data_IF_166966948436
#
_entry.id   IF_166966948436
#
_cell.length_a   1.000
_cell.length_b   1.000
_cell.length_c   1.000
_cell.angle_alpha   90.00
_cell.angle_beta   90.00
_cell.angle_gamma   90.00
#
_symmetry.space_group_name_H-M   'P 1'
#
loop_
_entity.id
_entity.type
_entity.pdbx_description
1 polymer ?
#
# COMPACT_ATOMS: atom_id res chain seq x y z
N UNK A 1 7.54 4.43 6.98
CA UNK A 1 6.17 4.17 7.66
C UNK A 1 5.96 3.17 8.89
N UNK A 2 4.88 2.78 9.65
CA UNK A 2 4.43 1.64 10.26
C UNK A 2 3.08 1.63 9.77
N UNK A 3 3.16 0.14 9.82
CA UNK A 3 1.12 -0.32 9.44
C UNK A 3 0.76 -1.11 11.05
N UNK A 4 0.08 -0.90 11.50
CA UNK A 4 -0.78 -1.99 12.94
C UNK A 4 -2.27 -2.37 12.02
N UNK A 5 -1.50 -3.74 11.96
CA UNK A 5 -3.09 -4.52 11.91
C UNK A 5 -4.15 -4.43 12.76
N UNK A 6 -5.25 -4.08 12.67
CA UNK A 6 -6.51 -3.96 13.28
C UNK A 6 -7.82 -4.99 12.84
N UNK A 7 -8.80 -5.15 13.63
CA UNK A 7 -10.14 -5.97 13.06
C UNK A 7 -10.61 -5.41 11.44
N UNK A 8 -10.79 -4.07 11.22
CA UNK A 8 -11.36 -3.08 10.40
C UNK A 8 -10.40 -3.18 9.46
N UNK A 9 -9.06 -3.85 9.68
CA UNK A 9 -7.76 -3.29 8.27
C UNK A 9 -6.94 -2.87 8.95
N UNK A 10 -5.95 -1.71 8.95
CA UNK A 10 -4.82 -1.41 9.60
C UNK A 10 -4.88 0.37 9.70
N UNK A 11 -4.21 0.77 11.00
CA UNK A 11 -3.80 2.16 11.14
C UNK A 11 -2.10 1.88 10.31
N UNK A 12 -2.22 3.31 9.17
CA UNK A 12 -0.44 3.18 8.49
C UNK A 12 -0.47 5.09 9.02
N UNK A 13 0.50 4.91 9.31
CA UNK A 13 1.39 5.99 10.33
C UNK A 13 2.46 6.15 9.44
N UNK A 14 2.80 7.56 8.96
CA UNK A 14 3.85 8.13 8.14
C UNK A 14 4.49 8.94 9.72
N UNK A 15 5.97 8.62 10.02
CA UNK A 15 6.75 9.32 10.69
C UNK A 15 7.18 10.88 10.53
N UNK A 16 7.38 11.01 9.10
CA UNK A 16 7.93 11.75 8.32
C UNK A 16 7.00 13.43 8.78
N UNK A 17 5.74 12.75 7.88
CA UNK A 17 4.53 13.77 7.96
C UNK A 17 3.45 13.76 9.19
N UNK A 18 3.77 13.10 9.76
CA UNK A 18 3.05 12.35 11.21
C UNK A 18 1.92 12.24 10.85
N UNK A 19 1.50 11.94 9.51
CA UNK A 19 0.02 11.49 9.26
C UNK A 19 -0.28 10.14 9.64
N UNK A 20 -1.95 10.26 9.98
CA UNK A 20 -2.51 8.73 10.37
C UNK A 20 -3.59 8.45 9.04
N UNK A 21 -3.37 7.58 8.56
CA UNK A 21 -4.53 7.02 7.81
C UNK A 21 -5.26 5.62 7.95
N UNK A 22 -6.50 5.42 7.71
CA UNK A 22 -7.35 4.48 8.19
C UNK A 22 -6.97 3.15 6.43
N UNK A 23 -6.72 2.44 6.83
CA UNK A 23 -7.10 1.15 5.40
C UNK A 23 -8.04 0.45 6.10
N UNK A 24 -9.10 0.67 5.51
CA UNK A 24 -10.31 -0.08 6.01
C UNK A 24 -10.87 -1.87 5.20
N UNK A 25 -9.79 -1.56 3.78
CA UNK A 25 -9.63 -2.85 2.76
C UNK A 25 -8.57 -3.69 3.40
N UNK A 26 -8.99 -4.78 4.14
CA UNK A 26 -7.98 -5.76 4.09
C UNK A 26 -6.55 -6.74 2.61
N UNK A 27 -7.72 -6.40 1.97
CA UNK A 27 -6.94 -6.12 0.41
C UNK A 27 -5.81 -5.74 0.09
N UNK A 28 -6.21 -3.86 0.37
CA UNK A 28 -5.00 -3.08 0.22
C UNK A 28 -3.92 -3.12 1.40
N UNK A 29 -4.14 -3.27 2.61
CA UNK A 29 -3.49 -4.25 3.48
C UNK A 29 -1.73 -4.71 2.90
N UNK A 30 -2.61 -5.84 2.56
CA UNK A 30 -1.87 -6.63 2.14
C UNK A 30 -0.62 -6.86 1.17
N UNK A 31 -1.75 -5.64 0.05
CA UNK A 31 -0.57 -4.77 -1.03
C UNK A 31 0.15 -4.08 -0.84
N UNK A 32 0.11 -3.36 0.04
CA UNK A 32 0.88 -2.43 1.05
C UNK A 32 2.11 -3.01 2.13
N UNK A 33 1.71 -4.62 2.02
CA UNK A 33 3.01 -5.55 3.42
C UNK A 33 3.97 -5.93 1.81
N UNK A 34 3.33 -6.22 1.01
CA UNK A 34 4.11 -7.02 -0.24
C UNK A 34 4.79 -5.81 -0.77
N UNK A 35 4.88 -4.62 -1.02
CA UNK A 35 5.48 -3.72 -1.94
C UNK A 35 6.67 -3.66 -1.29
N UNK A 36 7.72 -3.76 -0.16
CA UNK A 36 9.25 -4.24 -0.38
C UNK A 36 9.27 -5.01 -1.18
N UNK A 37 8.52 -6.44 -1.30
CA UNK A 37 9.26 -7.56 -1.88
C UNK A 37 9.20 -7.42 -3.36
N UNK A 38 8.41 -6.71 -3.95
CA UNK A 38 8.18 -5.91 -5.32
C UNK A 38 8.75 -5.17 -5.80
N UNK A 39 8.90 -4.97 -7.35
CA UNK A 39 9.62 -3.69 -7.66
C UNK A 39 9.22 -2.83 -8.17
N UNK A 40 7.76 -3.31 -8.06
CA UNK A 40 6.32 -2.28 -8.36
C UNK A 40 4.97 -2.15 -7.79
N UNK A 41 4.39 -1.11 -7.54
CA UNK A 41 2.96 -1.34 -6.94
C UNK A 41 1.88 -2.28 -7.63
N UNK A 42 1.79 -2.34 -9.31
CA UNK A 42 1.26 -3.33 -9.76
C UNK A 42 1.30 -4.51 -9.96
N UNK A 43 3.04 -5.60 -10.12
CA UNK A 43 3.41 -6.23 -9.45
C UNK A 43 3.15 -6.78 -8.31
N UNK A 44 3.03 -6.16 -7.16
CA UNK A 44 2.51 -6.45 -6.23
C UNK A 44 1.35 -6.65 -6.14
N UNK A 45 0.00 -6.01 -6.72
CA UNK A 45 -0.87 -6.15 -6.54
C UNK A 45 -1.70 -7.54 -7.73
N UNK A 46 -0.67 -7.65 -8.33
CA UNK A 46 -0.86 -8.89 -9.29
C UNK A 46 -0.42 -10.55 -8.42
N UNK A 47 0.49 -9.99 -7.61
CA UNK A 47 0.93 -11.19 -6.62
C UNK A 47 -0.04 -11.38 -5.99
N UNK A 48 -1.15 -10.12 -5.21
CA UNK A 48 -1.92 -10.26 -4.20
C UNK A 48 -2.91 -11.38 -5.18
N UNK A 49 -2.78 -11.94 -6.35
CA UNK A 49 -4.23 -12.57 -6.74
C UNK A 49 -5.14 -12.02 -7.37
N UNK A 50 -5.29 -10.68 -7.40
CA UNK A 50 -6.07 -9.63 -7.67
C UNK A 50 -6.37 -9.51 -9.89
N UNK A 51 -7.40 -10.04 -9.71
CA UNK A 51 -8.08 -9.80 -10.83
C UNK A 51 -7.45 -9.02 -11.75
N UNK A 52 -7.15 -8.75 -12.97
CA UNK A 52 -6.64 -7.51 -14.18
C UNK A 52 -7.58 -6.76 -14.02
N UNK A 53 -9.08 -6.90 -14.29
CA UNK A 53 -9.99 -5.87 -14.29
C UNK A 53 -10.30 -4.76 -12.91
N UNK A 54 -9.54 -5.48 -11.84
CA UNK A 54 -9.39 -4.49 -10.74
C UNK A 54 -8.46 -3.71 -10.32
N UNK A 55 -7.26 -4.80 -11.18
CA UNK A 55 -5.89 -3.95 -10.68
C UNK A 55 -5.72 -2.53 -10.92
N UNK A 56 -6.48 -1.53 -11.49
CA UNK A 56 -6.39 -0.18 -11.78
C UNK A 56 -7.09 0.34 -10.26
N UNK A 57 -8.09 -0.26 -9.82
CA UNK A 57 -8.78 0.21 -8.55
C UNK A 57 -7.72 -0.01 -7.69
N UNK A 58 -6.94 -1.16 -7.26
CA UNK A 58 -5.97 -0.81 -6.52
C UNK A 58 -4.89 -0.02 -6.66
N UNK A 59 -4.68 0.19 -8.00
CA UNK A 59 -3.48 1.36 -8.52
C UNK A 59 -3.82 2.63 -8.32
N UNK A 60 -4.69 3.08 -8.13
CA UNK A 60 -5.70 4.48 -7.89
C UNK A 60 -5.83 4.69 -6.32
N UNK A 61 -6.02 3.27 -5.73
CA UNK A 61 -6.06 3.20 -4.35
C UNK A 61 -4.20 3.83 -3.60
N UNK A 62 -3.42 3.43 -4.38
CA UNK A 62 -2.32 3.18 -3.79
C UNK A 62 -1.66 4.49 -4.09
N UNK A 63 -1.71 5.15 -5.18
CA UNK A 63 -1.71 6.15 -5.63
C UNK A 63 -1.97 7.59 -4.86
N UNK A 64 -3.55 7.17 -4.38
CA UNK A 64 -3.65 8.13 -3.34
C UNK A 64 -2.98 8.26 -2.39
N UNK A 65 -2.76 7.22 -2.02
CA UNK A 65 -1.39 7.09 -0.10
C UNK A 65 0.14 7.66 -1.01
N UNK A 66 0.28 7.44 -2.52
CA UNK A 66 1.90 8.43 -2.23
C UNK A 66 1.50 9.45 -2.57
N UNK A 67 0.58 9.97 -3.00
CA UNK A 67 0.25 11.43 -2.99
C UNK A 67 0.50 11.99 -1.50
N UNK A 68 -0.45 11.78 -1.06
CA UNK A 68 -0.47 12.12 0.68
C UNK A 68 0.38 11.79 1.19
N UNK A 69 1.86 11.22 0.71
CA UNK A 69 2.87 10.75 1.40
C UNK A 69 3.25 9.49 2.42
N UNK A 70 2.07 8.88 2.68
CA UNK A 70 1.13 7.59 3.70
C UNK A 70 2.24 6.99 2.77
N UNK A 71 2.64 6.29 1.52
CA UNK A 71 3.73 5.18 1.02
C UNK A 71 4.74 6.12 0.20
N UNK A 72 5.81 5.12 0.13
CA UNK A 72 6.87 6.43 -0.49
C UNK A 72 7.80 5.32 -1.29
N UNK A 73 8.25 5.46 -2.55
CA UNK A 73 9.03 4.57 -3.55
C UNK A 73 9.90 3.78 -2.37
N UNK A 74 10.02 2.75 -2.38
CA UNK A 74 11.48 1.93 -1.70
C UNK A 74 12.54 2.90 -2.19
N UNK A 75 14.01 2.60 -1.31
CA UNK A 75 15.09 2.95 -1.96
C UNK A 75 15.40 1.49 -3.37
N UNK A 76 15.37 1.62 -4.28
CA UNK A 76 16.37 0.95 -5.13
C UNK A 76 17.34 0.47 -5.18
N UNK A 77 17.81 -1.10 -5.01
CA UNK A 77 19.19 -1.16 -4.94
C UNK A 77 19.70 -1.72 -6.07
N UNK A 78 20.54 -0.34 -6.25
CA UNK A 78 22.18 0.23 -7.17
C UNK A 78 22.48 -0.91 -7.35
#
# INVERSE_FOLDING_TARGET
>A
MALRPEPFGALLYHFGTRKLSFLKNRTIVEIVRALPDHPDARTAIRAAGIDEAQVDTYARALATLADSKMIVPGASAA
#
